data_IF_530299219166
#
_entry.id   IF_530299219166
#
_cell.length_a   1.000
_cell.length_b   1.000
_cell.length_c   1.000
_cell.angle_alpha   90.00
_cell.angle_beta   90.00
_cell.angle_gamma   90.00
#
_symmetry.space_group_name_H-M   'P 1'
#
loop_
_entity.id
_entity.type
_entity.pdbx_description
1 polymer ?
#
# COMPACT_ATOMS: atom_id res chain seq x y z
N UNK A 1 24.80 3.18 -10.24
CA UNK A 1 24.20 4.04 -9.78
C UNK A 1 23.46 4.51 -9.33
N UNK A 2 23.58 5.90 -9.26
CA UNK A 2 22.76 6.64 -8.31
C UNK A 2 21.69 7.94 -8.57
N UNK A 3 20.53 7.93 -8.94
CA UNK A 3 20.22 8.95 -9.26
C UNK A 3 18.98 9.07 -8.46
N UNK A 4 19.17 8.54 -7.44
CA UNK A 4 18.51 9.31 -5.87
C UNK A 4 18.25 10.52 -5.62
N UNK A 5 19.47 11.23 -5.48
CA UNK A 5 19.35 12.67 -5.47
C UNK A 5 18.84 13.34 -5.86
N UNK A 6 17.97 12.87 -7.27
CA UNK A 6 17.33 13.51 -8.32
C UNK A 6 15.71 13.06 -8.16
N UNK A 7 15.93 12.08 -7.42
CA UNK A 7 14.32 11.45 -7.20
C UNK A 7 13.15 11.86 -6.16
N UNK A 8 12.69 12.47 -5.96
CA UNK A 8 11.16 12.63 -4.96
C UNK A 8 10.79 11.16 -4.60
N UNK A 9 10.05 11.22 -3.33
CA UNK A 9 9.02 10.08 -3.10
C UNK A 9 7.80 10.24 -3.93
N UNK A 10 6.98 11.10 -4.43
CA UNK A 10 6.17 10.94 -5.04
C UNK A 10 6.38 10.81 -6.66
N UNK A 11 7.53 11.38 -7.53
CA UNK A 11 8.21 10.52 -8.56
C UNK A 11 8.07 9.17 -9.02
N UNK A 12 9.14 8.79 -7.48
CA UNK A 12 9.05 7.29 -7.46
C UNK A 12 8.41 6.67 -7.74
N UNK A 13 7.02 6.82 -6.67
CA UNK A 13 6.00 6.04 -6.55
C UNK A 13 5.22 6.20 -8.29
N UNK A 14 5.22 7.46 -8.59
CA UNK A 14 4.45 7.08 -9.70
C UNK A 14 5.47 6.31 -11.19
N UNK A 15 6.47 6.22 -11.04
CA UNK A 15 7.39 5.20 -11.53
C UNK A 15 7.09 3.61 -11.00
N UNK A 16 6.53 3.57 -10.03
CA UNK A 16 6.81 2.09 -9.70
C UNK A 16 5.35 1.75 -9.92
N UNK A 17 4.31 2.55 -9.64
CA UNK A 17 2.83 2.29 -10.30
C UNK A 17 2.83 1.97 -11.99
N UNK A 18 3.79 2.92 -12.62
CA UNK A 18 3.47 2.62 -14.15
C UNK A 18 3.86 1.06 -14.29
N UNK A 19 4.81 0.35 -13.53
CA UNK A 19 5.80 -0.89 -14.07
C UNK A 19 4.29 -2.10 -13.84
N UNK A 20 3.40 -1.81 -12.89
CA UNK A 20 2.79 -2.73 -12.26
C UNK A 20 1.27 -2.75 -12.31
N UNK A 21 0.84 -1.60 -13.21
CA UNK A 21 -0.33 -1.52 -14.28
C UNK A 21 -1.06 -2.55 -14.73
N UNK A 22 -2.36 -3.09 -14.80
CA UNK A 22 -3.28 -1.90 -14.27
C UNK A 22 -3.75 -2.01 -12.34
N UNK A 23 -4.35 -1.14 -11.93
CA UNK A 23 -4.41 -1.38 -10.30
C UNK A 23 -5.84 -0.87 -10.58
N UNK A 24 -6.87 -2.15 -10.85
CA UNK A 24 -8.26 -1.93 -10.76
C UNK A 24 -9.40 -2.68 -9.81
N UNK A 25 -10.17 -2.22 -9.83
CA UNK A 25 -11.19 -2.44 -8.82
C UNK A 25 -10.62 -2.48 -7.47
N UNK A 26 -10.69 -3.18 -6.18
CA UNK A 26 -10.67 -3.60 -5.09
C UNK A 26 -8.78 -3.65 -4.49
N UNK A 27 -8.15 -2.56 -4.12
CA UNK A 27 -6.73 -2.66 -4.12
C UNK A 27 -6.44 -2.52 -2.69
N UNK A 28 -5.85 -3.04 -1.94
CA UNK A 28 -4.57 -3.37 -0.80
C UNK A 28 -3.60 -2.86 -0.95
N UNK A 29 -3.22 -1.91 -0.22
CA UNK A 29 -1.64 -1.58 0.29
C UNK A 29 -1.40 -1.97 1.72
N UNK A 30 -0.55 -2.42 2.04
CA UNK A 30 -0.18 -2.90 3.00
C UNK A 30 0.52 -2.10 4.05
N UNK A 31 1.14 -0.60 3.17
CA UNK A 31 1.77 0.21 4.15
C UNK A 31 1.75 1.43 3.56
N UNK A 32 0.86 2.41 4.36
CA UNK A 32 0.49 3.21 3.76
C UNK A 32 1.50 4.46 3.52
N UNK A 33 2.87 4.03 4.81
CA UNK A 33 4.04 5.28 4.25
C UNK A 33 3.19 6.82 4.28
N UNK A 34 3.57 7.77 2.78
CA UNK A 34 3.20 8.87 2.85
C UNK A 34 1.97 8.80 1.72
N UNK A 35 1.50 7.92 1.66
CA UNK A 35 0.35 7.77 1.01
C UNK A 35 0.39 7.35 -0.73
N UNK A 36 1.18 7.99 -0.89
CA UNK A 36 1.65 8.05 -2.49
C UNK A 36 0.98 7.10 -3.33
N UNK A 37 1.60 5.80 -3.14
CA UNK A 37 0.88 4.70 -3.85
C UNK A 37 -0.53 4.33 -3.67
N UNK A 38 -1.18 4.58 -2.53
CA UNK A 38 -2.76 4.47 -2.36
C UNK A 38 -3.52 5.44 -3.04
N UNK A 39 -2.91 6.77 -3.18
CA UNK A 39 -3.43 8.10 -3.99
C UNK A 39 -3.16 7.68 -5.43
N UNK A 40 -2.37 7.12 -6.11
CA UNK A 40 -2.07 7.10 -7.45
C UNK A 40 -2.77 5.50 -7.48
N UNK A 41 -2.69 4.77 -6.91
CA UNK A 41 -4.01 3.20 -7.04
C UNK A 41 -5.29 3.97 -6.77
N UNK A 42 -6.06 4.90 -6.30
CA UNK A 42 -6.71 5.33 -6.46
C UNK A 42 -7.75 5.81 -7.93
N UNK A 43 -6.59 6.33 -8.41
CA UNK A 43 -7.10 7.01 -9.89
C UNK A 43 -7.54 6.05 -11.03
N UNK A 44 -7.02 4.68 -11.06
CA UNK A 44 -7.92 3.66 -11.39
C UNK A 44 -8.65 2.73 -10.93
N UNK A 45 -8.43 2.64 -9.43
CA UNK A 45 -9.12 1.33 -8.98
C UNK A 45 -10.74 2.05 -7.95
N UNK A 46 -11.68 1.18 -7.92
CA UNK A 46 -12.95 1.60 -7.54
C UNK A 46 -12.76 1.89 -6.30
N UNK A 47 -11.98 0.93 -5.19
CA UNK A 47 -11.35 1.39 -3.81
C UNK A 47 -10.19 1.09 -3.06
N UNK A 48 -9.65 1.53 -2.65
CA UNK A 48 -8.32 1.00 -1.63
C UNK A 48 -8.22 1.70 -0.83
N UNK A 49 -7.68 0.32 0.30
CA UNK A 49 -7.81 0.18 1.59
C UNK A 49 -6.29 0.07 1.82
N UNK A 50 -6.10 1.12 3.13
CA UNK A 50 -4.76 1.22 3.20
C UNK A 50 -4.15 1.25 4.25
N UNK A 51 -2.81 0.57 5.26
CA UNK A 51 -2.69 0.27 6.27
C UNK A 51 -1.53 0.94 6.59
N UNK A 52 -1.11 1.93 7.85
CA UNK A 52 -0.30 2.50 8.45
C UNK A 52 -0.27 1.88 9.88
N UNK A 53 0.68 1.31 10.48
CA UNK A 53 1.21 0.88 11.47
C UNK A 53 1.66 1.98 12.85
N UNK A 54 2.09 3.22 11.97
CA UNK A 54 2.87 4.02 13.26
C UNK A 54 1.45 5.16 13.20
N UNK A 55 0.79 5.64 13.40
CA UNK A 55 -0.22 6.94 14.09
C UNK A 55 0.87 8.23 13.66
N UNK A 56 2.00 8.36 14.41
CA UNK A 56 2.78 9.55 13.61
C UNK A 56 2.89 9.72 12.37
N UNK A 57 3.18 8.58 11.54
CA UNK A 57 3.67 8.87 9.85
C UNK A 57 2.64 9.13 9.23
N UNK A 58 1.00 9.22 10.37
CA UNK A 58 -0.37 9.95 9.39
C UNK A 58 -0.62 11.60 9.69
N UNK A 59 0.56 11.56 10.83
CA UNK A 59 0.14 13.24 11.19
C UNK A 59 1.57 14.14 10.03
N UNK A 60 2.72 12.93 9.20
CA UNK A 60 3.45 13.66 8.84
C UNK A 60 2.57 13.73 7.43
N UNK A 61 1.79 13.02 7.25
CA UNK A 61 0.94 13.06 5.90
C UNK A 61 -0.14 14.52 6.23
N UNK A 62 -0.86 14.39 7.26
CA UNK A 62 -1.49 15.72 7.45
C UNK A 62 -0.92 16.83 7.01
N UNK A 63 0.59 16.72 6.69
CA UNK A 63 1.49 18.23 6.79
C UNK A 63 2.15 18.15 5.79
N UNK A 64 1.41 17.02 4.62
CA UNK A 64 2.12 16.77 3.70
C UNK A 64 1.53 17.30 2.43
N UNK A 65 1.52 18.60 1.02
CA UNK A 65 0.56 18.77 0.54
C UNK A 65 0.29 17.70 -0.50
N UNK A 66 1.19 16.72 -0.73
CA UNK A 66 1.19 15.70 -1.92
C UNK A 66 0.53 14.24 -1.44
N UNK A 67 0.07 14.45 -0.26
CA UNK A 67 -0.63 13.57 1.19
C UNK A 67 -2.16 13.61 1.10
N UNK A 68 -2.34 14.89 0.92
CA UNK A 68 -4.12 15.46 1.35
C UNK A 68 -5.18 14.51 0.38
N UNK A 69 -4.89 13.40 -0.20
CA UNK A 69 -5.98 12.68 -1.01
C UNK A 69 -6.33 11.23 0.30
N UNK A 70 -5.52 11.39 1.13
CA UNK A 70 -5.62 10.19 1.66
C UNK A 70 -6.58 10.31 2.67
N UNK A 71 -6.86 11.23 3.08
CA UNK A 71 -8.36 12.10 4.08
C UNK A 71 -8.95 12.57 3.20
N UNK A 72 -9.25 12.92 2.05
CA UNK A 72 -10.28 13.28 1.45
C UNK A 72 -10.41 12.57 0.11
N UNK A 73 -10.54 11.91 -0.07
CA UNK A 73 -10.77 10.81 -1.64
C UNK A 73 -11.66 9.63 -0.74
N UNK A 74 -13.03 10.18 -1.36
CA UNK A 74 -13.73 8.93 -1.01
C UNK A 74 -13.78 7.15 -1.33
N UNK A 75 -12.80 6.66 -2.26
CA UNK A 75 -12.11 6.02 -2.80
C UNK A 75 -10.99 5.26 -1.73
N UNK A 76 -10.78 6.11 -0.69
CA UNK A 76 -9.58 5.75 -0.06
C UNK A 76 -9.78 5.06 1.71
N UNK A 77 -10.06 4.41 1.84
CA UNK A 77 -9.85 4.14 3.22
C UNK A 77 -8.67 3.65 3.65
N UNK A 78 -8.12 4.27 4.88
CA UNK A 78 -7.27 4.53 5.70
C UNK A 78 -7.20 3.96 7.41
N UNK A 79 -6.40 2.93 7.28
CA UNK A 79 -6.52 2.29 8.52
C UNK A 79 -5.24 2.52 9.20
N UNK A 80 -5.63 1.96 10.87
CA UNK A 80 -4.24 1.69 11.61
C UNK A 80 -4.88 0.55 12.18
N UNK A 81 -3.04 0.63 12.30
CA UNK A 81 -2.90 -0.85 12.47
C UNK A 81 -1.21 -1.77 11.99
N UNK A 82 -1.31 -2.75 12.50
CA UNK A 82 -0.11 -3.89 12.23
C UNK A 82 -0.98 -4.88 10.78
N UNK A 83 -0.50 -3.97 9.83
CA UNK A 83 -1.19 -5.22 8.79
C UNK A 83 -1.55 -6.58 9.18
N UNK A 84 -0.44 -7.27 9.34
CA UNK A 84 -0.45 -8.78 10.12
C UNK A 84 -1.70 -9.12 10.71
N UNK A 85 -2.18 -8.13 11.52
CA UNK A 85 -3.10 -8.63 12.66
C UNK A 85 -4.47 -8.26 11.55
N UNK A 86 -4.08 -7.00 10.98
CA UNK A 86 -5.52 -6.45 10.06
C UNK A 86 -6.21 -6.84 9.12
N UNK A 87 -4.94 -7.90 8.22
CA UNK A 87 -5.05 -8.36 7.07
C UNK A 87 -6.16 -9.87 7.43
N UNK A 88 -5.43 -10.16 8.65
CA UNK A 88 -6.02 -11.52 9.24
C UNK A 88 -7.93 -11.17 9.53
N UNK A 89 -7.77 -10.30 9.75
CA UNK A 89 -9.84 -10.07 9.92
C UNK A 89 -10.28 -9.95 9.02
N UNK A 90 -9.72 -9.55 7.46
CA UNK A 90 -10.43 -9.20 6.41
C UNK A 90 -11.17 -10.64 6.04
N UNK A 91 -11.74 -10.66 4.85
CA UNK A 91 -12.88 -11.52 4.41
C UNK A 91 -12.16 -12.01 3.12
N UNK A 92 -11.94 -13.17 2.95
CA UNK A 92 -11.20 -14.05 1.63
C UNK A 92 -11.91 -13.59 0.55
N UNK A 93 -10.95 -13.20 -0.63
CA UNK A 93 -11.45 -12.73 -1.96
C UNK A 93 -12.01 -11.47 -1.78
N UNK A 94 -11.46 -10.82 -0.94
CA UNK A 94 -11.77 -8.97 -1.22
C UNK A 94 -11.32 -8.27 -2.13
N UNK A 95 -10.02 -8.75 -2.57
CA UNK A 95 -9.33 -7.74 -3.54
C UNK A 95 -8.69 -8.49 -4.86
N UNK A 96 -8.74 -7.36 -5.63
CA UNK A 96 -8.04 -7.78 -6.98
C UNK A 96 -6.70 -7.24 -7.06
N UNK A 97 -6.27 -6.85 -6.62
CA UNK A 97 -4.69 -6.08 -6.43
C UNK A 97 -4.41 -5.49 -5.31
N UNK A 98 -3.04 -6.23 -4.43
CA UNK A 98 -2.88 -6.08 -3.34
C UNK A 98 -1.31 -5.37 -3.87
N UNK A 99 -0.60 -4.44 -3.13
CA UNK A 99 0.44 -4.11 -3.26
C UNK A 99 1.00 -3.78 -1.72
N UNK A 100 2.22 -4.48 -1.97
CA UNK A 100 2.87 -5.11 -0.63
C UNK A 100 4.34 -4.49 0.05
N UNK A 101 4.48 -3.05 -0.24
CA UNK A 101 5.82 -2.70 -0.10
C UNK A 101 6.22 -2.15 0.94
N UNK A 102 6.46 -2.96 2.11
CA UNK A 102 6.70 -2.37 3.69
C UNK A 102 7.79 -1.79 3.96
N UNK A 103 8.26 -1.10 4.79
CA UNK A 103 10.03 -0.59 4.69
C UNK A 103 10.50 -1.46 5.07
N UNK A 104 12.01 -1.15 4.36
CA UNK A 104 12.93 -1.84 4.82
C UNK A 104 13.67 -2.21 5.91
N UNK A 105 13.57 -0.79 6.89
CA UNK A 105 13.33 -1.70 8.36
C UNK A 105 12.43 -1.72 9.13
N UNK A 106 11.45 -2.45 8.74
CA UNK A 106 10.27 -3.38 9.49
C UNK A 106 10.88 -3.48 10.82
N UNK A 107 10.40 -3.33 11.58
CA UNK A 107 10.23 -4.16 13.33
C UNK A 107 9.42 -5.33 12.90
N UNK A 108 8.62 -5.14 12.15
CA UNK A 108 7.50 -6.35 12.35
C UNK A 108 7.71 -7.40 11.20
N UNK A 109 9.08 -8.05 11.33
CA UNK A 109 9.24 -9.33 10.62
C UNK A 109 8.28 -10.09 9.76
N UNK A 110 7.19 -10.26 10.64
CA UNK A 110 6.40 -10.50 10.40
C UNK A 110 5.45 -10.41 9.05
N UNK A 111 5.82 -9.26 8.36
CA UNK A 111 5.17 -9.05 7.08
C UNK A 111 5.91 -9.75 5.82
N UNK A 112 7.61 -10.37 6.51
CA UNK A 112 7.89 -11.13 5.60
C UNK A 112 7.82 -12.66 5.70
N UNK A 113 6.55 -12.48 6.33
CA UNK A 113 6.58 -14.27 6.71
C UNK A 113 5.66 -15.34 5.54
N UNK A 114 5.83 -16.24 5.89
CA UNK A 114 5.10 -16.90 4.46
C UNK A 114 3.86 -17.20 4.98
N UNK A 115 3.39 -16.85 6.90
CA UNK A 115 2.28 -16.85 7.26
C UNK A 115 1.93 -15.37 6.58
N UNK A 116 2.16 -14.82 6.59
CA UNK A 116 1.35 -13.49 6.14
C UNK A 116 1.16 -13.16 4.76
N UNK A 117 2.25 -13.57 3.59
CA UNK A 117 1.90 -13.98 2.53
C UNK A 117 0.95 -14.95 2.24
N UNK A 118 0.40 -15.94 3.28
CA UNK A 118 -0.68 -16.74 2.90
C UNK A 118 -2.11 -16.20 3.29
N UNK A 119 -1.70 -15.10 3.89
CA UNK A 119 -3.58 -14.46 4.44
C UNK A 119 -3.51 -13.19 2.84
N UNK A 120 -1.99 -12.73 2.59
CA UNK A 120 -2.63 -11.97 1.46
C UNK A 120 -3.15 -12.82 0.09
N UNK A 121 -2.50 -13.85 0.14
CA UNK A 121 -3.50 -14.51 -1.38
C UNK A 121 -4.70 -15.23 -1.02
N UNK A 122 -5.35 -14.98 0.56
CA UNK A 122 -6.45 -15.64 0.36
C UNK A 122 -7.57 -14.32 0.62
N UNK A 123 -6.94 -13.27 0.56
CA UNK A 123 -8.00 -12.06 0.69
C UNK A 123 -7.91 -11.68 -0.95
N UNK A 124 -6.93 -12.43 -1.63
CA UNK A 124 -7.18 -12.12 -3.12
C UNK A 124 -8.24 -12.78 -3.90
N UNK A 125 -8.75 -12.45 -4.97
CA UNK A 125 -9.52 -13.22 -5.83
C UNK A 125 -8.78 -13.87 -6.41
N UNK A 126 -9.82 -14.59 -7.01
CA UNK A 126 -9.20 -15.77 -8.17
C UNK A 126 -8.51 -14.84 -9.48
N UNK A 127 -7.28 -15.00 -10.09
CA UNK A 127 -7.37 -14.07 -10.78
C UNK A 127 -6.76 -12.73 -10.24
N UNK A 128 -6.51 -12.48 -9.11
CA UNK A 128 -6.24 -11.11 -7.74
C UNK A 128 -4.66 -10.92 -8.53
N UNK A 129 -3.75 -10.27 -8.23
CA UNK A 129 -2.56 -9.94 -8.58
C UNK A 129 -1.81 -9.69 -7.55
N UNK A 130 -0.81 -9.54 -6.75
CA UNK A 130 0.24 -9.25 -5.86
C UNK A 130 1.38 -8.99 -6.38
N UNK A 131 1.54 -7.66 -6.14
CA UNK A 131 2.50 -6.60 -6.38
C UNK A 131 3.81 -6.51 -4.99
N UNK A 132 4.83 -6.90 -5.18
CA UNK A 132 5.60 -6.54 -4.41
C UNK A 132 6.99 -5.72 -4.27
N UNK A 133 6.83 -4.20 -4.27
CA UNK A 133 7.78 -3.45 -4.50
C UNK A 133 8.54 -3.15 -3.38
N UNK A 134 9.78 -4.16 -3.74
CA UNK A 134 10.75 -3.80 -2.82
C UNK A 134 11.60 -2.68 -2.47
N UNK A 135 12.29 -2.94 -1.35
CA UNK A 135 13.81 -1.73 -1.19
C UNK A 135 15.12 -2.42 -1.68
N UNK A 136 15.44 -1.90 -2.52
CA UNK A 136 16.90 -2.40 -2.57
C UNK A 136 17.89 -1.18 -2.05
#
# INVERSE_FOLDING_TARGET
MHRIKNTDPHQDTLEKIHSIKPLVGRVLDTATGLGYTAIQAARTAEHVTTIELDPTALKVCKLNPWSQELFNNPRIDQLIGDSFDVVAEMDSGSYTRVIHDPPAFSLAGDLYSGEFYTQLHRVMRNHGRLFHLGHF
#
